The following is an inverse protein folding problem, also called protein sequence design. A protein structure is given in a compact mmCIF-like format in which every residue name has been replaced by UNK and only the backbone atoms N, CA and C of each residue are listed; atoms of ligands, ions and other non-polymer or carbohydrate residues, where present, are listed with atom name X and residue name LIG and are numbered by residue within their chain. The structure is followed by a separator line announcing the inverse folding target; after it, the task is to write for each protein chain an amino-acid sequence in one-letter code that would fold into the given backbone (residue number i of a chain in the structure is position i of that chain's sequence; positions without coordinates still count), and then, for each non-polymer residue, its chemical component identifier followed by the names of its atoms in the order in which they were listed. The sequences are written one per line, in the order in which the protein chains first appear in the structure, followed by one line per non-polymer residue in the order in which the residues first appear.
data_IF_762203346849
#
_entry.id   IF_762203346849
#
_cell.length_a   1.000
_cell.length_b   1.000
_cell.length_c   1.000
_cell.angle_alpha   90.00
_cell.angle_beta   90.00
_cell.angle_gamma   90.00
#
_symmetry.space_group_name_H-M   'P 1'
#
loop_
_entity.id
_entity.type
_entity.pdbx_description
1 polymer ?
#
# COMPACT_ATOMS: atom_id res chain seq x y z
N UNK A 1 2.22 -8.80 -17.92
CA UNK A 1 1.44 -9.50 -16.59
C UNK A 1 1.74 -8.57 -15.49
N UNK A 2 0.68 -8.22 -14.40
CA UNK A 2 0.70 -7.21 -13.42
C UNK A 2 0.14 -8.56 -12.49
N UNK A 3 0.94 -8.61 -11.29
CA UNK A 3 0.72 -9.13 -9.73
C UNK A 3 0.10 -8.54 -8.85
N UNK A 4 -0.93 -8.68 -8.72
CA UNK A 4 -1.78 -7.86 -7.08
C UNK A 4 -1.44 -9.10 -5.82
N UNK A 5 -0.84 -8.36 -5.15
CA UNK A 5 -1.06 -9.13 -3.50
C UNK A 5 -2.25 -8.02 -2.52
N UNK A 6 -3.51 -9.10 -2.57
CA UNK A 6 -4.60 -8.33 -2.08
C UNK A 6 -4.86 -9.69 -0.65
N UNK A 7 -5.74 -9.23 0.61
CA UNK A 7 -6.18 -10.30 1.61
C UNK A 7 -5.07 -10.04 2.26
N UNK A 8 -4.45 -9.14 2.38
CA UNK A 8 -2.95 -9.27 3.21
C UNK A 8 -3.22 -9.86 4.85
N UNK A 9 -4.26 -9.41 5.36
CA UNK A 9 -4.10 -9.64 6.83
C UNK A 9 -3.70 -10.35 7.56
N UNK A 10 -3.40 -11.59 7.45
CA UNK A 10 -3.27 -12.97 7.97
C UNK A 10 -1.67 -13.34 7.28
N UNK A 11 -0.66 -12.22 6.92
CA UNK A 11 0.40 -12.85 6.25
C UNK A 11 1.41 -12.51 7.52
N UNK A 12 2.12 -13.39 7.80
CA UNK A 12 3.54 -14.13 8.14
C UNK A 12 4.60 -12.95 7.53
N UNK A 13 5.78 -13.24 8.86
CA UNK A 13 7.36 -12.69 7.95
C UNK A 13 7.61 -13.48 6.99
N UNK A 14 7.08 -14.63 7.09
CA UNK A 14 7.65 -15.53 5.83
C UNK A 14 7.35 -15.55 4.46
N UNK A 15 6.14 -14.86 4.32
CA UNK A 15 5.31 -14.56 3.17
C UNK A 15 5.63 -12.89 2.95
N UNK A 16 6.19 -12.12 3.28
CA UNK A 16 6.83 -11.05 3.14
C UNK A 16 7.70 -10.88 2.15
N UNK A 17 8.41 -12.00 2.05
CA UNK A 17 9.11 -11.81 0.48
C UNK A 17 8.78 -12.72 -0.92
N UNK A 18 7.58 -12.96 -0.80
CA UNK A 18 6.52 -12.92 -1.95
C UNK A 18 6.04 -12.00 -2.06
N UNK A 19 5.15 -11.58 -1.60
CA UNK A 19 4.34 -10.36 -1.42
C UNK A 19 5.00 -9.08 -2.18
N UNK A 20 6.50 -9.32 -1.72
CA UNK A 20 7.46 -7.75 -2.42
C UNK A 20 7.87 -8.35 -3.67
N UNK A 21 7.32 -9.39 -4.18
CA UNK A 21 7.18 -9.54 -5.60
C UNK A 21 6.11 -9.01 -6.14
N UNK A 22 4.98 -8.44 -5.83
CA UNK A 22 4.31 -8.01 -6.25
C UNK A 22 3.77 -6.71 -6.71
N UNK A 23 3.34 -6.03 -7.96
CA UNK A 23 3.40 -4.62 -8.79
C UNK A 23 3.00 -3.90 -7.85
N UNK A 24 1.73 -4.38 -6.79
CA UNK A 24 1.07 -3.83 -6.07
C UNK A 24 0.55 -4.73 -4.61
N UNK A 25 0.47 -3.87 -4.05
CA UNK A 25 0.16 -4.52 -2.38
C UNK A 25 -0.81 -4.21 -1.46
N UNK A 26 -2.05 -4.34 -1.33
CA UNK A 26 -2.68 -3.63 -0.34
C UNK A 26 -2.56 -4.37 1.05
N UNK A 27 -2.05 -3.57 1.62
CA UNK A 27 -1.46 -4.00 3.31
C UNK A 27 -2.05 -4.31 4.01
N UNK A 28 -3.71 -3.85 3.80
CA UNK A 28 -4.90 -3.87 4.94
C UNK A 28 -4.89 -3.80 6.30
N UNK A 29 -4.85 -4.57 7.27
CA UNK A 29 -4.04 -4.45 8.80
C UNK A 29 -3.26 -4.73 9.10
N UNK A 30 -2.84 -5.66 8.02
CA UNK A 30 -1.23 -6.04 8.76
C UNK A 30 -0.24 -5.16 8.93
N UNK A 31 0.24 -4.90 9.66
CA UNK A 31 1.63 -4.22 10.44
C UNK A 31 2.27 -4.76 9.80
N UNK A 32 2.97 -5.69 9.85
CA UNK A 32 4.54 -5.88 9.16
C UNK A 32 4.21 -5.68 7.70
N UNK A 33 3.48 -6.01 6.99
CA UNK A 33 2.79 -4.91 5.36
C UNK A 33 3.91 -3.68 5.14
N UNK A 34 2.38 -3.09 6.38
CA UNK A 34 3.16 -1.64 6.75
C UNK A 34 4.56 -0.97 6.77
N UNK A 35 5.48 -1.88 7.31
CA UNK A 35 6.32 -1.45 7.82
C UNK A 35 7.53 -1.99 6.91
N UNK A 36 7.77 -3.27 6.61
CA UNK A 36 8.31 -3.49 5.64
C UNK A 36 8.52 -3.36 4.20
N UNK A 37 7.12 -3.42 3.44
CA UNK A 37 6.76 -3.23 2.15
C UNK A 37 6.27 -1.52 1.59
N UNK A 38 5.48 -1.24 2.96
CA UNK A 38 5.83 0.49 2.99
C UNK A 38 6.55 1.64 2.52
N UNK A 39 7.83 0.87 3.15
CA UNK A 39 9.04 1.17 2.80
C UNK A 39 10.20 1.10 1.42
N UNK A 40 9.31 0.40 0.80
CA UNK A 40 10.01 -0.27 -0.72
C UNK A 40 8.90 -0.02 -1.59
N UNK A 41 8.03 1.19 -1.14
CA UNK A 41 7.25 1.17 -2.26
C UNK A 41 7.32 2.82 -3.18
N UNK A 42 7.36 2.68 -4.57
CA UNK A 42 7.29 3.82 -5.16
C UNK A 42 6.28 4.88 -5.52
N UNK A 43 5.02 4.44 -4.78
CA UNK A 43 3.49 5.48 -4.92
C UNK A 43 2.81 4.73 -3.30
N UNK A 44 1.60 5.05 -2.40
CA UNK A 44 1.16 5.14 -1.74
C UNK A 44 -0.30 5.49 -2.05
N UNK A 45 -1.62 4.75 -2.02
CA UNK A 45 -2.87 4.95 -1.99
C UNK A 45 -3.72 5.22 -0.59
N UNK A 46 -3.95 6.45 -0.63
CA UNK A 46 -4.52 5.99 0.96
C UNK A 46 -3.79 6.30 2.22
N UNK A 47 -4.76 6.08 3.15
CA UNK A 47 -4.11 6.22 4.83
C UNK A 47 -4.47 5.23 5.51
N UNK A 48 -5.56 5.23 5.66
CA UNK A 48 -6.72 4.03 6.57
C UNK A 48 -6.21 2.37 5.81
N UNK A 49 -6.47 2.07 4.95
CA UNK A 49 -6.43 1.21 4.10
C UNK A 49 -5.07 1.62 2.95
N UNK A 50 -3.52 1.33 3.33
CA UNK A 50 -2.77 1.93 2.23
C UNK A 50 -2.61 1.01 1.26
N UNK A 51 -3.02 0.87 -0.25
CA UNK A 51 -2.41 0.74 -1.40
C UNK A 51 -0.78 0.51 -1.83
N UNK A 52 0.25 -0.03 -1.60
CA UNK A 52 1.68 -0.11 -1.70
C UNK A 52 1.91 -0.29 -3.45
N UNK A 53 2.60 0.35 -3.56
CA UNK A 53 3.30 0.19 -5.48
C UNK A 53 4.28 0.01 -5.82
N UNK A 54 5.07 -1.37 -5.59
CA UNK A 54 6.52 -1.49 -5.68
C UNK A 54 7.44 -1.55 -7.12
N UNK A 55 7.03 -1.38 -8.50
CA UNK A 55 7.15 -1.50 -9.46
C UNK A 55 6.61 -0.09 -10.15
N UNK A 56 7.72 0.35 -11.65
CA UNK A 56 6.83 1.09 -12.07
C UNK A 56 5.93 0.88 -13.18
N UNK A 57 5.84 -0.77 -13.43
CA UNK A 57 4.65 -0.80 -13.94
C UNK A 57 3.46 -1.21 -13.20
N UNK A 58 3.54 -1.61 -11.92
CA UNK A 58 2.29 -0.75 -10.89
C UNK A 58 2.17 0.77 -11.01
N UNK A 59 3.03 1.55 -11.22
CA UNK A 59 3.24 2.61 -10.96
C UNK A 59 2.35 3.43 -12.32
N UNK A 60 2.73 3.10 -13.06
CA UNK A 60 1.94 3.49 -14.36
C UNK A 60 0.53 2.91 -15.08
N UNK A 61 0.18 1.46 -14.20
CA UNK A 61 -1.44 0.73 -14.17
C UNK A 61 -1.68 2.15 -13.02
N UNK A 62 -1.54 2.83 -11.89
CA UNK A 62 -2.50 3.30 -10.76
C UNK A 62 -2.42 4.87 -11.55
N UNK A 63 -1.44 5.43 -11.86
CA UNK A 63 -1.45 6.38 -12.54
C UNK A 63 -2.32 6.98 -13.64
N UNK A 64 -2.69 5.87 -14.30
CA UNK A 64 -3.42 5.27 -15.54
C UNK A 64 -5.28 5.12 -14.93
N UNK A 65 -5.31 4.66 -13.57
CA UNK A 65 -6.11 4.69 -12.79
C UNK A 65 -6.81 6.17 -12.37
N UNK A 66 -5.61 6.29 -11.68
CA UNK A 66 -5.98 7.81 -11.00
C UNK A 66 -6.39 8.97 -12.26
N UNK A 67 -6.05 8.73 -13.39
CA UNK A 67 -6.38 9.88 -14.52
C UNK A 67 -7.57 9.90 -14.57
N UNK A 68 -8.81 8.37 -14.75
CA UNK A 68 -9.99 8.55 -14.68
C UNK A 68 -10.88 8.53 -13.57
N UNK A 69 -10.26 8.80 -12.47
CA UNK A 69 -10.63 9.05 -10.85
C UNK A 69 -11.52 10.30 -11.25
N UNK A 70 -13.02 9.94 -10.70
CA UNK A 70 -14.12 10.81 -10.63
C UNK A 70 -13.91 11.36 -9.39
N UNK A 71 -13.42 11.13 -8.32
CA UNK A 71 -13.64 12.09 -7.10
C UNK A 71 -12.38 12.79 -7.14
N UNK A 72 -12.09 13.69 -6.68
CA UNK A 72 -11.08 15.07 -5.83
C UNK A 72 -10.13 14.18 -5.62
N UNK A 73 -8.57 14.75 -6.28
CA UNK A 73 -7.12 14.22 -5.96
C UNK A 73 -6.40 15.04 -5.00
N UNK A 74 -5.64 14.59 -4.16
CA UNK A 74 -5.01 15.46 -3.38
C UNK A 74 -3.73 14.63 -3.44
N UNK A 75 -2.81 15.04 -4.26
CA UNK A 75 -1.26 14.39 -4.53
C UNK A 75 -0.07 15.57 -3.97
N UNK A 76 1.37 14.91 -2.87
CA UNK A 76 1.99 15.78 -2.68
C UNK A 76 3.24 15.03 -2.31
N UNK A 77 4.16 15.22 -2.75
CA UNK A 77 4.98 14.73 -2.16
C UNK A 77 5.90 14.26 -0.96
N UNK A 78 5.91 13.22 -1.19
CA UNK A 78 7.01 13.09 0.73
C UNK A 78 8.61 12.68 0.69
N UNK A 79 9.01 13.13 1.62
CA UNK A 79 10.30 12.03 1.37
C UNK A 79 10.38 10.64 2.12
N UNK A 80 9.44 10.08 2.97
CA UNK A 80 9.47 8.65 3.40
C UNK A 80 7.94 8.33 3.09
N UNK A 81 7.96 6.54 2.91
CA UNK A 81 7.09 5.79 2.86
C UNK A 81 7.65 4.62 3.71
N UNK A 82 5.85 4.68 3.99
CA UNK A 82 4.66 4.91 4.31
C UNK A 82 4.08 5.85 5.02
N UNK A 83 3.37 6.57 4.90
CA UNK A 83 2.61 7.83 5.06
C UNK A 83 1.69 7.69 6.25
N UNK A 84 1.56 7.76 7.13
CA UNK A 84 1.00 7.72 8.41
C UNK A 84 0.41 8.71 8.76
N UNK A 85 -1.00 9.01 9.18
CA UNK A 85 -1.40 9.84 9.58
C UNK A 85 -2.46 9.25 11.25
N UNK A 86 -2.26 9.86 12.29
CA UNK A 86 -2.21 9.41 13.68
C UNK A 86 -3.85 9.22 13.63
N UNK A 87 -4.02 8.24 14.19
CA UNK A 87 -5.55 7.71 14.26
C UNK A 87 -6.67 7.41 13.42
N UNK A 88 -5.68 7.43 12.32
CA UNK A 88 -6.57 7.23 10.58
C UNK A 88 -6.73 5.61 10.65
N UNK A 89 -5.39 4.75 11.25
CA UNK A 89 -5.17 3.55 11.10
C UNK A 89 -6.11 3.20 11.45
N UNK A 90 -6.45 1.23 11.35
CA UNK A 90 -6.90 0.20 11.86
C UNK A 90 -6.57 -0.06 13.20
N UNK A 91 -7.56 -0.10 14.72
CA UNK A 91 -7.17 0.28 15.86
C UNK A 91 -7.58 -1.24 16.42
N UNK A 92 -6.72 -1.97 17.18
CA UNK A 92 -7.20 -3.16 17.82
C UNK A 92 -7.93 -3.05 19.03
N UNK A 93 -9.59 -3.38 18.69
CA UNK A 93 -10.34 -3.29 20.22
C UNK A 93 -9.89 -3.93 21.50
N UNK A 94 -9.75 -2.97 21.94
CA UNK A 94 -9.16 -3.15 23.84
C UNK A 94 -10.43 -4.21 24.30
N UNK A 95 -10.18 -5.10 24.26
CA UNK A 95 -11.22 -6.01 25.01
C UNK A 95 -10.43 -6.40 26.92
#
# INVERSE_FOLDING_TARGET
MLIFSVCNTCIGKADVKHVAKADVVCASASKILREEIGKKALLQLGVTIPVYVLTDKGKRLVLAYLAEFKDRLVIFRTGKLPYEVEGRGPQLKRT
#
